data_IF_325899031509
#
_entry.id   IF_325899031509
#
_cell.length_a   1.000
_cell.length_b   1.000
_cell.length_c   1.000
_cell.angle_alpha   90.00
_cell.angle_beta   90.00
_cell.angle_gamma   90.00
#
_symmetry.space_group_name_H-M   'P 1'
#
loop_
_entity.id
_entity.type
_entity.pdbx_description
1 polymer ?
#
# COMPACT_ATOMS: atom_id res chain seq x y z
N UNK A 1 -31.34 -4.76 31.78
CA UNK A 1 -29.88 -4.01 31.41
C UNK A 1 -29.36 -5.38 30.63
N UNK A 2 -29.26 -5.59 29.45
CA UNK A 2 -28.40 -6.64 28.97
C UNK A 2 -26.88 -5.55 28.11
N UNK A 3 -26.17 -6.26 29.23
CA UNK A 3 -24.82 -5.76 28.35
C UNK A 3 -24.69 -6.66 27.05
N UNK A 4 -24.79 -5.71 26.17
CA UNK A 4 -24.94 -6.55 24.54
C UNK A 4 -23.09 -6.46 24.48
N UNK A 5 -22.12 -7.79 24.91
CA UNK A 5 -21.18 -8.55 24.92
C UNK A 5 -20.73 -8.29 23.23
N UNK A 6 -19.77 -6.67 22.70
CA UNK A 6 -19.61 -6.45 21.56
C UNK A 6 -19.05 -7.94 21.05
N UNK A 7 -19.19 -8.74 20.10
CA UNK A 7 -18.07 -9.73 19.92
C UNK A 7 -16.60 -9.24 19.54
N UNK A 8 -15.37 -9.37 19.95
CA UNK A 8 -14.18 -8.93 19.51
C UNK A 8 -14.07 -8.93 18.13
N UNK A 9 -14.25 -7.76 17.21
CA UNK A 9 -14.06 -7.21 15.73
C UNK A 9 -12.78 -8.20 14.92
N UNK A 10 -12.65 -9.10 14.69
CA UNK A 10 -11.21 -9.95 14.59
C UNK A 10 -10.23 -8.74 13.16
N UNK A 11 -11.01 -7.90 13.16
CA UNK A 11 -9.92 -7.08 12.08
C UNK A 11 -9.46 -5.53 12.88
N UNK A 12 -10.24 -5.64 14.29
CA UNK A 12 -9.34 -4.47 15.00
C UNK A 12 -7.76 -4.89 15.04
N UNK A 13 -6.96 -3.76 14.38
CA UNK A 13 -5.77 -3.76 14.77
C UNK A 13 -5.20 -4.04 13.29
N UNK A 14 -5.15 -4.70 12.74
CA UNK A 14 -5.17 -5.39 11.53
C UNK A 14 -4.80 -4.38 10.18
N UNK A 15 -3.40 -4.20 9.77
CA UNK A 15 -3.36 -3.47 9.00
C UNK A 15 -3.02 -4.29 7.35
N UNK A 16 -3.19 -3.89 6.35
CA UNK A 16 -3.51 -4.92 4.90
C UNK A 16 -2.61 -4.04 4.44
N UNK A 17 -1.47 -5.17 3.78
CA UNK A 17 -0.76 -4.77 2.89
C UNK A 17 -0.54 -4.38 1.88
N UNK A 18 -1.79 -4.52 1.60
CA UNK A 18 -2.58 -4.07 -0.26
C UNK A 18 -2.85 -2.86 0.06
N UNK A 19 -3.54 -2.61 0.97
CA UNK A 19 -4.21 -1.10 1.21
C UNK A 19 -3.51 -0.08 1.50
N UNK A 20 -2.38 -0.64 2.13
CA UNK A 20 -0.71 0.53 2.62
C UNK A 20 -0.28 1.02 1.26
N UNK A 21 0.39 -0.66 0.74
CA UNK A 21 0.41 -0.59 -0.75
C UNK A 21 -0.23 0.42 -1.63
N UNK A 22 -1.69 0.49 -1.73
CA UNK A 22 -2.04 1.70 -2.69
C UNK A 22 -1.65 2.57 -2.45
N UNK A 23 -2.17 3.04 -0.62
CA UNK A 23 -2.03 4.22 -0.07
C UNK A 23 -0.82 5.39 -0.33
N UNK A 24 0.58 4.41 -0.49
CA UNK A 24 2.13 4.76 -0.58
C UNK A 24 2.08 5.14 -2.58
N UNK A 25 1.67 4.64 -3.34
CA UNK A 25 1.11 4.49 -5.16
C UNK A 25 0.39 6.11 -4.83
N UNK A 26 -0.43 6.17 -4.42
CA UNK A 26 -1.53 7.21 -4.36
C UNK A 26 -1.22 8.79 -4.05
N UNK A 27 -0.40 8.27 -2.38
CA UNK A 27 -0.22 9.73 -1.96
C UNK A 27 1.58 10.06 -2.66
N UNK A 28 2.50 8.73 -3.27
CA UNK A 28 3.30 9.43 -3.19
C UNK A 28 4.84 9.35 -2.12
N UNK A 29 3.95 9.23 -0.53
CA UNK A 29 4.24 8.63 0.63
C UNK A 29 5.16 7.51 0.92
N UNK A 30 6.21 7.27 0.99
CA UNK A 30 6.82 6.19 2.25
C UNK A 30 6.18 6.02 3.16
N UNK A 31 6.00 4.68 3.68
CA UNK A 31 4.85 4.18 5.06
C UNK A 31 6.26 3.47 5.68
N UNK A 32 6.36 3.60 7.04
CA UNK A 32 7.31 2.52 7.98
C UNK A 32 6.04 2.14 8.99
N UNK A 33 5.98 0.83 9.07
CA UNK A 33 5.20 0.35 10.36
C UNK A 33 6.22 -0.42 11.13
N UNK A 34 6.62 -0.50 11.83
CA UNK A 34 7.11 -1.33 13.16
C UNK A 34 6.16 -2.10 13.48
N UNK A 35 6.21 -3.50 13.18
CA UNK A 35 5.45 -4.62 14.92
C UNK A 35 6.64 -5.70 14.95
N UNK A 36 6.54 -5.79 16.51
CA UNK A 36 7.04 -6.81 17.13
C UNK A 36 8.25 -6.85 16.69
N UNK A 37 9.16 -5.63 16.78
CA UNK A 37 10.48 -5.20 16.30
C UNK A 37 10.93 -5.81 14.71
N UNK A 38 9.76 -5.56 13.81
CA UNK A 38 10.22 -5.85 12.39
C UNK A 38 9.68 -4.98 11.96
N UNK A 39 10.12 -3.95 10.89
CA UNK A 39 10.12 -3.07 10.32
C UNK A 39 9.22 -3.45 8.88
N UNK A 40 8.47 -2.55 8.68
CA UNK A 40 7.68 -2.79 7.09
C UNK A 40 7.83 -1.19 6.55
N UNK A 41 9.06 -1.55 5.30
CA UNK A 41 8.67 -0.06 4.77
C UNK A 41 7.93 -0.23 3.49
N UNK A 42 7.23 0.60 2.82
CA UNK A 42 6.72 1.08 1.55
C UNK A 42 6.98 2.01 1.07
N UNK A 43 7.40 1.67 -0.28
CA UNK A 43 7.88 2.86 -1.10
C UNK A 43 6.93 3.52 -2.16
N UNK A 44 6.95 4.24 -2.78
CA UNK A 44 6.48 4.65 -4.08
C UNK A 44 7.04 4.07 -5.01
N UNK A 45 6.11 3.54 -5.97
CA UNK A 45 7.54 3.23 -6.90
C UNK A 45 7.66 4.32 -7.49
N UNK A 46 9.34 4.36 -7.53
CA UNK A 46 9.78 5.40 -8.70
C UNK A 46 9.07 5.03 -10.29
N UNK A 47 8.31 6.36 -10.72
CA UNK A 47 7.44 5.98 -12.15
C UNK A 47 9.06 6.20 -13.17
N UNK A 48 8.91 4.88 -13.65
CA UNK A 48 10.38 4.21 -14.56
C UNK A 48 9.97 5.76 -15.49
N UNK A 49 11.29 6.32 -15.40
CA UNK A 49 10.92 7.56 -16.69
C UNK A 49 11.05 6.38 -17.80
N UNK A 50 10.01 6.68 -18.61
CA UNK A 50 9.71 6.55 -19.86
C UNK A 50 11.62 6.25 -20.45
N UNK A 51 11.88 5.11 -20.91
CA UNK A 51 13.17 5.21 -22.14
C UNK A 51 12.77 5.61 -23.03
N UNK A 52 13.67 6.23 -23.78
CA UNK A 52 12.73 7.02 -25.45
C UNK A 52 12.54 5.52 -26.17
N UNK A 53 12.82 4.11 -25.34
CA UNK A 53 12.40 3.09 -26.78
C UNK A 53 10.83 2.80 -26.46
N UNK A 54 9.90 3.25 -25.44
CA UNK A 54 8.46 3.49 -24.86
C UNK A 54 7.89 3.84 -25.88
N UNK A 55 8.83 5.31 -26.50
CA UNK A 55 7.72 5.93 -27.74
C UNK A 55 7.59 5.05 -28.86
N UNK A 56 8.61 4.63 -28.85
CA UNK A 56 8.71 3.48 -30.91
C UNK A 56 7.47 2.76 -31.05
N UNK A 57 6.97 2.11 -29.93
CA UNK A 57 5.79 0.78 -30.01
C UNK A 57 4.38 1.53 -30.49
N UNK A 58 3.91 2.47 -29.88
CA UNK A 58 3.00 3.35 -29.88
C UNK A 58 3.01 4.35 -31.11
N UNK A 59 3.86 4.07 -32.40
CA UNK A 59 3.38 4.86 -33.30
C UNK A 59 3.02 4.14 -34.67
N UNK A 60 3.12 2.53 -34.34
CA UNK A 60 2.90 1.10 -35.77
C UNK A 60 1.46 0.26 -34.78
N UNK A 61 0.27 1.33 -34.82
CA UNK A 61 -0.96 0.43 -34.34
C UNK A 61 -2.01 1.32 -34.93
#
# INVERSE_FOLDING_TARGET
MTNGESKPNPNKGRISIRDTARIVQETNIRIEIERDGTIYRFEPLKKRKRTIADEEENIRL
#
